data_IF_845172036199
#
_entry.id   IF_845172036199
#
_cell.length_a   1.000
_cell.length_b   1.000
_cell.length_c   1.000
_cell.angle_alpha   90.00
_cell.angle_beta   90.00
_cell.angle_gamma   90.00
#
_symmetry.space_group_name_H-M   'P 1'
#
loop_
_entity.id
_entity.type
_entity.pdbx_description
1 polymer ?
#
# COMPACT_ATOMS: atom_id res chain seq x y z
N UNK A 1 -10.98 2.69 -19.43
CA UNK A 1 -10.08 2.87 -18.30
C UNK A 1 -10.23 2.46 -16.86
N UNK A 2 -8.81 1.53 -16.78
CA UNK A 2 -8.70 1.00 -15.05
C UNK A 2 -8.79 2.28 -14.15
N UNK A 3 -10.44 1.85 -13.62
CA UNK A 3 -10.05 2.86 -12.55
C UNK A 3 -9.16 2.21 -11.58
N UNK A 4 -8.13 3.33 -10.82
CA UNK A 4 -7.30 2.94 -10.24
C UNK A 4 -8.60 2.43 -8.43
N UNK A 5 -8.08 0.71 -8.39
CA UNK A 5 -8.38 0.38 -6.84
C UNK A 5 -8.00 1.52 -5.77
N UNK A 6 -9.03 2.41 -5.55
CA UNK A 6 -9.10 3.23 -4.13
C UNK A 6 -9.57 2.47 -3.12
N UNK A 7 -8.02 2.47 -1.93
CA UNK A 7 -8.75 2.21 -1.08
C UNK A 7 -8.84 3.57 0.18
N UNK A 8 -10.08 3.54 0.69
CA UNK A 8 -10.46 4.56 1.48
C UNK A 8 -9.93 4.67 3.21
N UNK A 9 -10.29 3.20 3.74
CA UNK A 9 -10.19 2.77 5.46
C UNK A 9 -10.90 1.89 5.38
N UNK A 10 -10.90 2.22 6.77
CA UNK A 10 -12.39 0.91 7.50
C UNK A 10 -11.68 -0.75 7.94
N UNK A 11 -12.30 -0.63 8.70
CA UNK A 11 -12.07 -2.85 9.32
C UNK A 11 -12.62 -3.49 8.29
N UNK A 12 -12.02 -4.07 6.99
CA UNK A 12 -12.26 -5.28 6.18
C UNK A 12 -11.35 -5.80 5.66
N UNK A 13 -10.95 -6.29 6.33
CA UNK A 13 -9.73 -7.62 5.91
C UNK A 13 -9.44 -8.20 4.81
N UNK A 14 -10.60 -8.81 4.20
CA UNK A 14 -11.04 -9.63 2.65
C UNK A 14 -10.86 -8.27 1.62
N UNK A 15 -11.63 -7.40 1.62
CA UNK A 15 -11.32 -6.14 0.97
C UNK A 15 -9.47 -5.57 1.17
N UNK A 16 -9.16 -5.59 2.14
CA UNK A 16 -7.70 -4.91 2.17
C UNK A 16 -6.58 -6.07 1.68
N UNK A 17 -6.92 -7.21 1.77
CA UNK A 17 -6.60 -8.46 0.77
C UNK A 17 -6.95 -8.10 -0.83
N UNK A 18 -7.87 -8.51 -1.03
CA UNK A 18 -8.40 -8.17 -2.25
C UNK A 18 -7.54 -6.69 -3.34
N UNK A 19 -7.59 -5.36 -2.73
CA UNK A 19 -6.94 -4.26 -2.82
C UNK A 19 -5.18 -4.60 -2.85
N UNK A 20 -4.98 -5.66 -2.12
CA UNK A 20 -3.25 -5.80 -2.22
C UNK A 20 -2.82 -7.01 -3.29
N UNK A 21 -3.93 -7.72 -3.74
CA UNK A 21 -4.15 -8.28 -5.40
C UNK A 21 -4.19 -7.95 -6.55
N UNK A 22 -5.40 -6.62 -6.43
CA UNK A 22 -5.12 -5.85 -7.52
C UNK A 22 -4.45 -4.77 -8.35
N UNK A 23 -3.57 -4.25 -7.07
CA UNK A 23 -2.56 -3.51 -6.87
C UNK A 23 -1.11 -4.46 -7.22
N UNK A 24 -1.00 -5.86 -6.59
CA UNK A 24 -0.05 -6.57 -7.40
C UNK A 24 -0.13 -6.96 -8.71
N UNK A 25 -1.25 -7.38 -8.94
CA UNK A 25 -1.75 -7.41 -10.93
C UNK A 25 -0.95 -6.27 -11.34
N UNK A 26 -1.48 -4.98 -10.97
CA UNK A 26 -1.12 -3.45 -11.84
C UNK A 26 0.53 -3.48 -11.94
N UNK A 27 1.22 -3.77 -10.60
CA UNK A 27 2.98 -3.80 -10.29
C UNK A 27 3.62 -4.81 -11.89
N UNK A 28 2.91 -5.64 -11.93
CA UNK A 28 3.28 -6.84 -12.48
C UNK A 28 3.17 -6.51 -14.15
N UNK A 29 1.99 -5.81 -14.60
CA UNK A 29 1.50 -5.57 -15.65
C UNK A 29 2.25 -4.27 -16.28
N UNK A 30 2.36 -3.19 -15.16
CA UNK A 30 3.58 -2.38 -15.60
C UNK A 30 4.97 -2.95 -15.39
N UNK A 31 5.40 -3.52 -14.73
CA UNK A 31 7.03 -4.26 -14.68
C UNK A 31 7.55 -3.28 -13.53
N UNK A 32 7.00 -2.71 -12.46
CA UNK A 32 7.12 -1.80 -11.27
C UNK A 32 8.32 -2.78 -10.82
N UNK A 33 9.32 -2.20 -10.51
CA UNK A 33 10.59 -2.15 -9.34
C UNK A 33 10.39 -2.46 -7.88
N UNK A 34 10.95 -3.43 -7.80
CA UNK A 34 10.67 -3.53 -6.01
C UNK A 34 10.77 -1.75 -5.76
N UNK A 35 11.43 -0.95 -5.59
CA UNK A 35 11.65 0.18 -4.92
C UNK A 35 10.76 1.19 -5.32
N UNK A 36 9.91 0.88 -6.37
CA UNK A 36 8.79 1.44 -6.99
C UNK A 36 7.69 1.43 -6.79
N UNK A 37 7.36 0.17 -6.26
CA UNK A 37 6.13 -0.75 -5.92
C UNK A 37 5.45 -0.17 -4.27
N UNK A 38 6.58 0.33 -3.31
CA UNK A 38 5.65 0.81 -2.38
C UNK A 38 5.12 2.34 -2.30
N UNK A 39 6.04 3.01 -3.30
CA UNK A 39 5.79 4.23 -3.48
C UNK A 39 4.10 4.26 -4.06
N UNK A 40 4.15 3.66 -5.52
CA UNK A 40 3.24 3.42 -6.27
C UNK A 40 1.70 2.99 -5.53
N UNK A 41 2.17 1.88 -4.64
CA UNK A 41 0.69 1.02 -3.79
C UNK A 41 0.51 2.37 -2.80
N UNK A 42 1.23 3.16 -2.02
CA UNK A 42 0.80 4.26 -0.99
C UNK A 42 0.40 5.37 -2.34
N UNK A 43 1.02 5.56 -3.27
CA UNK A 43 -0.06 6.92 -4.11
C UNK A 43 -1.60 6.59 -4.66
N UNK A 44 -1.92 4.69 -4.51
CA UNK A 44 -3.37 4.95 -4.16
C UNK A 44 -4.07 4.69 -3.26
N UNK A 45 -3.90 4.72 -2.07
CA UNK A 45 -4.43 5.41 -0.43
C UNK A 45 -4.84 6.21 -0.83
N UNK A 46 -6.30 6.60 -0.21
CA UNK A 46 -7.30 7.56 0.03
C UNK A 46 -7.57 7.76 1.43
N UNK A 47 -7.64 8.60 2.00
CA UNK A 47 -8.52 8.99 3.45
C UNK A 47 -7.90 8.60 4.40
N UNK A 48 -8.38 8.03 5.44
CA UNK A 48 -8.24 7.12 6.51
C UNK A 48 -6.91 5.91 6.01
N UNK A 49 -6.65 5.04 5.21
CA UNK A 49 -5.79 4.40 4.68
C UNK A 49 -4.55 5.06 4.23
N UNK A 50 -4.69 6.43 3.95
CA UNK A 50 -3.45 6.89 3.54
C UNK A 50 -2.45 7.93 4.76
N UNK A 51 -3.58 7.99 6.08
CA UNK A 51 -3.44 8.52 7.32
C UNK A 51 -2.82 7.87 8.31
N UNK A 52 -3.30 6.77 8.32
CA UNK A 52 -2.69 5.23 8.97
C UNK A 52 -1.38 4.87 8.67
N UNK A 53 -0.86 4.91 6.83
CA UNK A 53 0.12 4.41 6.20
C UNK A 53 1.00 5.41 7.17
N UNK A 54 0.76 6.97 6.99
CA UNK A 54 1.80 8.20 7.73
C UNK A 54 1.96 7.54 8.86
N UNK A 55 0.94 7.42 9.98
CA UNK A 55 1.54 7.14 11.27
C UNK A 55 2.61 5.68 11.35
N UNK A 56 2.05 4.51 10.21
CA UNK A 56 3.14 3.61 10.39
C UNK A 56 4.68 3.74 10.28
N UNK A 57 4.83 4.60 9.22
CA UNK A 57 6.15 5.20 8.41
C UNK A 57 6.65 6.15 10.11
N UNK A 58 5.83 6.84 10.26
CA UNK A 58 6.84 6.89 11.87
C UNK A 58 6.84 6.24 12.90
N UNK A 59 6.20 5.32 13.09
CA UNK A 59 6.86 4.23 14.15
C UNK A 59 7.83 3.27 13.47
N UNK A 60 8.05 2.74 12.60
CA UNK A 60 8.68 1.83 11.82
C UNK A 60 10.08 2.52 11.38
N UNK A 61 10.15 3.72 11.24
CA UNK A 61 11.54 3.88 10.71
C UNK A 61 11.86 5.86 10.70
N UNK A 62 12.98 6.05 10.96
CA UNK A 62 13.53 7.59 11.07
C UNK A 62 13.51 7.79 9.30
N UNK A 63 13.92 9.34 9.14
CA UNK A 63 13.99 9.67 7.37
C UNK A 63 14.63 8.88 7.07
N UNK A 64 14.19 8.69 5.99
CA UNK A 64 15.76 7.84 4.53
C UNK A 64 15.37 6.26 4.11
N UNK A 65 14.50 5.70 5.78
CA UNK A 65 14.60 3.69 5.61
C UNK A 65 13.35 3.52 4.31
N UNK A 66 14.19 3.34 3.40
CA UNK A 66 13.04 2.40 2.15
C UNK A 66 12.13 1.36 2.84
N UNK A 67 11.35 1.84 2.94
CA UNK A 67 9.93 0.49 3.32
C UNK A 67 9.81 -0.01 1.68
N UNK A 68 10.26 -1.76 2.02
CA UNK A 68 10.14 -2.39 1.19
C UNK A 68 8.05 -3.03 0.53
N UNK A 69 7.92 -3.56 -0.26
CA UNK A 69 6.53 -3.64 -0.18
C UNK A 69 5.91 -4.38 0.57
N UNK A 70 6.66 -5.82 0.92
CA UNK A 70 6.35 -6.75 1.42
C UNK A 70 6.38 -6.36 2.53
N UNK A 71 6.98 -5.24 3.47
CA UNK A 71 6.86 -4.90 4.97
C UNK A 71 5.67 -3.94 4.90
N UNK A 72 5.46 -3.09 3.92
CA UNK A 72 4.27 -2.60 3.56
C UNK A 72 2.78 -3.26 3.67
N UNK A 73 2.91 -4.76 3.07
CA UNK A 73 2.11 -5.62 2.95
C UNK A 73 1.68 -6.33 4.55
N UNK A 74 2.58 -6.30 5.27
CA UNK A 74 2.86 -7.17 6.39
C UNK A 74 2.22 -5.85 7.53
N UNK A 75 2.34 -4.71 7.17
CA UNK A 75 1.51 -3.30 8.53
C UNK A 75 0.57 -3.55 7.83
N UNK A 76 0.28 -3.28 6.37
CA UNK A 76 -1.38 -2.99 6.01
C UNK A 76 -1.99 -4.49 6.39
N UNK A 77 -1.95 -5.44 6.37
CA UNK A 77 -3.03 -6.65 6.98
C UNK A 77 -2.89 -6.81 8.70
N UNK A 78 -2.12 -6.18 9.14
CA UNK A 78 -1.84 -6.60 10.33
C UNK A 78 -3.37 -5.28 11.09
N UNK A 79 -3.48 -4.38 10.36
CA UNK A 79 -4.72 -2.81 10.11
C UNK A 79 -6.16 -3.34 10.85
#
# INVERSE_FOLDING_TARGET
SHKPTLFTGGYNPEGAIKWIEEVEIIFEAMRCTEENKTTLGVYVLREEANVWWRNVKLRIGADGVVILWEEFKREFLRK
#
